data_IF_825811436223
#
_entry.id   IF_825811436223
#
_cell.length_a   1.000
_cell.length_b   1.000
_cell.length_c   1.000
_cell.angle_alpha   90.00
_cell.angle_beta   90.00
_cell.angle_gamma   90.00
#
_symmetry.space_group_name_H-M   'P 1'
#
loop_
_entity.id
_entity.type
_entity.pdbx_description
1 polymer ?
#
# COMPACT_ATOMS: atom_id res chain seq x y z
N UNK A 1 11.54 10.91 -23.92
CA UNK A 1 10.93 11.43 -25.30
C UNK A 1 11.26 12.63 -25.50
N UNK A 2 12.43 12.59 -26.39
CA UNK A 2 12.82 13.76 -27.21
C UNK A 2 11.64 14.12 -28.15
N UNK A 3 11.07 15.14 -27.77
CA UNK A 3 10.49 16.28 -28.09
C UNK A 3 10.67 17.34 -28.80
N UNK A 4 10.69 18.34 -29.80
CA UNK A 4 11.29 19.55 -29.96
C UNK A 4 9.99 20.43 -29.62
N UNK A 5 8.77 19.67 -28.88
CA UNK A 5 7.73 20.23 -28.33
C UNK A 5 7.33 20.42 -26.75
N UNK A 6 7.06 21.31 -26.61
CA UNK A 6 6.27 20.50 -25.01
C UNK A 6 5.26 19.73 -24.97
N UNK A 7 5.51 18.66 -24.11
CA UNK A 7 4.75 17.25 -24.15
C UNK A 7 3.82 17.70 -22.16
N UNK A 8 2.80 17.41 -22.12
CA UNK A 8 1.61 17.44 -20.95
C UNK A 8 0.77 15.83 -21.65
N UNK A 9 1.06 15.48 -19.70
CA UNK A 9 0.33 14.50 -19.39
C UNK A 9 -1.13 14.74 -20.06
N UNK A 10 -2.01 13.68 -20.37
CA UNK A 10 -3.55 14.34 -20.33
C UNK A 10 -4.18 13.25 -19.53
N UNK A 11 -4.92 13.08 -18.83
CA UNK A 11 -5.75 12.32 -17.47
C UNK A 11 -4.99 11.19 -17.14
N UNK A 12 -3.63 12.24 -16.24
CA UNK A 12 -2.69 11.32 -15.34
C UNK A 12 -3.55 10.75 -14.30
N UNK A 13 -3.45 10.05 -13.82
CA UNK A 13 -4.03 9.08 -12.61
C UNK A 13 -5.30 7.74 -13.00
N UNK A 14 -6.18 8.71 -12.36
CA UNK A 14 -7.57 7.60 -12.81
C UNK A 14 -7.57 6.24 -11.98
N UNK A 15 -7.15 6.40 -10.51
CA UNK A 15 -6.99 5.14 -9.74
C UNK A 15 -8.17 5.52 -8.87
N UNK A 16 -9.16 3.83 -8.54
CA UNK A 16 -10.27 4.53 -7.95
C UNK A 16 -9.95 4.15 -6.25
N UNK A 17 -10.97 4.85 -6.03
CA UNK A 17 -10.84 4.44 -4.24
C UNK A 17 -12.34 3.50 -3.31
N UNK A 18 -12.66 3.57 -2.91
CA UNK A 18 -13.65 2.35 -2.09
C UNK A 18 -14.73 3.65 -1.73
N UNK A 19 -16.08 3.37 -2.43
CA UNK A 19 -16.98 4.65 -2.15
C UNK A 19 -17.13 4.75 -0.68
N UNK A 20 -17.76 6.68 -0.28
CA UNK A 20 -17.63 6.88 0.85
C UNK A 20 -19.25 6.81 0.78
N UNK A 21 -20.06 6.08 1.21
CA UNK A 21 -21.86 5.63 1.28
C UNK A 21 -22.15 6.85 1.98
N UNK A 22 -21.50 7.83 3.03
CA UNK A 22 -22.18 8.77 4.05
C UNK A 22 -22.69 9.94 2.50
N UNK A 23 -22.46 9.87 1.27
CA UNK A 23 -22.54 10.49 0.04
C UNK A 23 -23.94 10.35 -0.45
N UNK A 24 -24.61 9.24 -0.16
CA UNK A 24 -25.66 8.62 -0.68
C UNK A 24 -26.78 9.89 0.10
N UNK A 25 -27.16 10.29 1.20
CA UNK A 25 -27.89 11.03 2.08
C UNK A 25 -27.70 12.73 0.97
N UNK A 26 -26.76 12.56 0.27
CA UNK A 26 -26.89 14.38 -0.51
C UNK A 26 -27.39 14.53 -1.96
N UNK A 27 -27.72 13.35 -1.95
CA UNK A 27 -28.48 13.51 -3.31
C UNK A 27 -29.93 13.60 -3.02
N UNK A 28 -30.44 14.50 -2.84
CA UNK A 28 -31.93 15.19 -2.17
C UNK A 28 -33.18 15.11 -3.01
N UNK A 29 -32.40 15.62 -4.54
CA UNK A 29 -33.00 15.82 -5.54
C UNK A 29 -33.84 14.49 -6.63
N UNK A 30 -33.99 14.47 -7.61
CA UNK A 30 -34.82 13.41 -8.78
C UNK A 30 -33.24 12.31 -8.90
N UNK A 31 -32.47 12.57 -9.09
CA UNK A 31 -31.05 11.99 -8.93
C UNK A 31 -31.05 11.16 -7.68
N UNK A 32 -30.88 10.01 -7.67
CA UNK A 32 -30.43 9.19 -6.35
C UNK A 32 -28.88 8.69 -6.64
N UNK A 33 -28.15 8.49 -5.64
CA UNK A 33 -27.01 7.64 -5.86
C UNK A 33 -27.28 6.14 -5.40
N UNK A 34 -28.09 5.86 -6.65
CA UNK A 34 -28.48 4.18 -6.67
C UNK A 34 -27.28 3.19 -6.68
N UNK A 35 -26.41 3.77 -7.77
CA UNK A 35 -24.77 2.61 -7.66
C UNK A 35 -24.57 2.39 -6.42
N UNK A 36 -24.51 3.53 -5.16
CA UNK A 36 -23.61 3.41 -4.02
C UNK A 36 -24.97 2.66 -3.13
N UNK A 37 -25.86 2.69 -3.25
CA UNK A 37 -27.33 2.23 -2.34
C UNK A 37 -26.93 0.68 -2.76
N UNK A 38 -26.25 0.30 -3.90
CA UNK A 38 -25.95 -1.43 -4.42
C UNK A 38 -25.30 -1.41 -3.64
N UNK A 39 -23.93 -1.16 -3.76
CA UNK A 39 -22.65 -1.41 -3.41
C UNK A 39 -22.93 -1.27 -1.81
N UNK A 40 -23.38 -0.34 -0.78
CA UNK A 40 -24.11 -0.83 0.60
C UNK A 40 -24.48 -2.01 0.80
N UNK A 41 -25.28 -2.36 0.35
CA UNK A 41 -25.99 -3.54 0.38
C UNK A 41 -25.67 -4.61 0.22
N UNK A 42 -24.76 -4.65 -0.83
CA UNK A 42 -23.67 -6.15 -1.28
C UNK A 42 -22.97 -5.98 -0.12
N UNK A 43 -22.10 -4.56 0.54
CA UNK A 43 -21.38 -5.03 1.72
C UNK A 43 -21.78 -5.60 2.89
N UNK A 44 -22.99 -5.34 3.05
CA UNK A 44 -24.01 -5.53 4.19
C UNK A 44 -24.10 -7.56 4.38
N UNK A 45 -24.37 -7.59 3.18
CA UNK A 45 -24.49 -9.17 2.45
C UNK A 45 -23.56 -9.78 2.97
N UNK A 46 -22.10 -9.57 2.66
CA UNK A 46 -20.79 -9.80 3.37
C UNK A 46 -20.38 -9.42 4.58
N UNK A 47 -21.19 -8.68 5.25
CA UNK A 47 -20.46 -8.53 6.60
C UNK A 47 -19.90 -7.56 7.38
N UNK A 48 -19.42 -7.06 6.18
CA UNK A 48 -18.47 -5.83 6.29
C UNK A 48 -18.41 -4.70 6.18
N UNK A 49 -20.04 -4.26 6.72
CA UNK A 49 -20.23 -2.69 7.12
C UNK A 49 -19.45 -1.90 8.12
N UNK A 50 -19.09 -2.44 9.00
CA UNK A 50 -18.19 -1.88 9.78
C UNK A 50 -17.11 -1.54 9.19
N UNK A 51 -16.16 -1.88 8.11
CA UNK A 51 -15.12 -1.73 7.27
C UNK A 51 -15.20 -0.79 6.29
N UNK A 52 -16.95 -0.11 6.20
CA UNK A 52 -16.79 0.97 4.84
C UNK A 52 -15.35 2.13 4.60
N UNK A 53 -15.61 2.66 6.50
CA UNK A 53 -14.71 3.96 6.41
C UNK A 53 -13.39 3.62 6.27
N UNK A 54 -12.84 2.48 6.83
CA UNK A 54 -11.79 1.63 6.66
C UNK A 54 -11.17 1.28 5.35
N UNK A 55 -11.66 0.87 4.65
CA UNK A 55 -11.82 0.58 3.27
C UNK A 55 -11.51 1.58 2.16
N UNK A 56 -12.49 2.59 2.80
CA UNK A 56 -12.10 3.99 2.08
C UNK A 56 -10.86 5.06 2.17
N UNK A 57 -10.46 4.90 3.85
CA UNK A 57 -9.39 5.11 4.14
C UNK A 57 -7.56 4.72 3.34
N UNK A 58 -7.74 3.26 3.32
CA UNK A 58 -7.21 2.59 3.42
C UNK A 58 -6.35 2.46 1.23
N UNK A 59 -7.48 2.30 0.82
CA UNK A 59 -7.61 2.69 -0.56
C UNK A 59 -7.23 4.32 -0.99
N UNK A 60 -8.17 5.37 -0.55
CA UNK A 60 -7.24 5.91 -0.80
C UNK A 60 -6.02 6.92 -0.59
N UNK A 61 -5.21 6.14 0.63
CA UNK A 61 -4.07 5.92 1.02
C UNK A 61 -2.76 6.01 -0.11
N UNK A 62 -3.45 4.57 -0.93
CA UNK A 62 -2.85 3.84 -1.78
C UNK A 62 -3.28 4.34 -2.93
N UNK A 63 -4.27 5.43 -3.40
CA UNK A 63 -4.33 6.09 -4.57
C UNK A 63 -3.50 7.25 -4.50
N UNK A 64 -3.54 7.90 -3.61
CA UNK A 64 -2.38 9.16 -3.13
C UNK A 64 -0.98 8.59 -3.13
N UNK A 65 -0.55 7.41 -2.95
CA UNK A 65 0.69 7.12 -3.28
C UNK A 65 0.69 6.63 -4.67
N UNK A 66 -0.15 6.16 -5.56
CA UNK A 66 0.01 5.84 -6.80
C UNK A 66 0.00 7.37 -7.64
N UNK A 67 -0.61 8.56 -7.39
CA UNK A 67 -1.03 9.99 -7.59
C UNK A 67 0.30 10.09 -7.31
N UNK A 68 1.25 10.28 -6.28
CA UNK A 68 2.11 10.82 -5.97
C UNK A 68 3.48 10.58 -6.95
N UNK A 69 3.32 9.29 -7.40
CA UNK A 69 4.10 8.29 -7.92
C UNK A 69 4.08 9.02 -9.52
N UNK A 70 2.87 8.84 -9.98
CA UNK A 70 2.96 9.63 -11.54
C UNK A 70 3.20 10.80 -11.48
N UNK A 71 2.53 11.37 -10.92
CA UNK A 71 3.03 13.40 -10.79
C UNK A 71 4.95 13.27 -10.67
N UNK A 72 5.39 12.69 -9.82
CA UNK A 72 6.17 12.32 -9.60
C UNK A 72 7.28 11.87 -10.77
N UNK A 73 7.06 11.35 -11.43
CA UNK A 73 7.41 10.94 -12.43
C UNK A 73 7.68 11.48 -13.82
N UNK A 74 6.17 12.24 -14.29
CA UNK A 74 5.61 13.28 -14.75
C UNK A 74 7.15 14.24 -14.77
N UNK A 75 7.00 15.04 -13.55
CA UNK A 75 8.38 16.05 -13.28
C UNK A 75 9.99 15.84 -13.44
N UNK A 76 9.52 14.50 -13.33
CA UNK A 76 11.11 14.13 -13.09
C UNK A 76 11.14 13.79 -14.83
N UNK A 77 10.98 13.58 -15.99
CA UNK A 77 10.47 13.65 -17.48
C UNK A 77 11.30 14.81 -18.22
N UNK A 78 12.49 14.66 -18.22
CA UNK A 78 13.03 16.17 -19.03
C UNK A 78 12.31 16.45 -20.34
N UNK A 79 12.31 17.90 -20.52
CA UNK A 79 11.22 18.17 -21.79
C UNK A 79 9.46 17.98 -21.07
N UNK A 80 9.15 17.47 -20.30
CA UNK A 80 7.81 17.18 -19.64
C UNK A 80 7.46 18.81 -19.06
N UNK A 81 6.35 19.23 -19.94
CA UNK A 81 5.95 20.94 -20.04
C UNK A 81 4.86 20.81 -18.61
N UNK A 82 3.71 19.65 -17.95
CA UNK A 82 3.17 19.94 -17.16
C UNK A 82 2.18 18.37 -17.33
N UNK A 83 0.91 18.49 -17.01
CA UNK A 83 -0.02 17.34 -16.42
C UNK A 83 -1.65 17.96 -16.13
N UNK A 84 -2.20 16.93 -16.29
CA UNK A 84 -3.60 17.46 -16.23
C UNK A 84 -4.35 15.88 -15.48
N UNK A 85 -4.35 16.16 -13.77
CA UNK A 85 -5.47 15.25 -13.57
C UNK A 85 -6.63 14.69 -13.66
N UNK A 86 -6.71 13.61 -13.83
CA UNK A 86 -8.26 12.98 -13.70
C UNK A 86 -8.40 12.19 -12.46
N UNK A 87 -9.30 12.66 -11.58
CA UNK A 87 -10.04 13.74 -11.44
C UNK A 87 -9.37 14.52 -9.91
N UNK A 88 -9.69 15.59 -9.48
CA UNK A 88 -9.81 15.93 -8.66
C UNK A 88 -10.64 15.86 -7.60
N UNK A 89 -11.95 15.77 -8.19
CA UNK A 89 -13.10 15.04 -7.57
C UNK A 89 -14.08 13.78 -8.11
N UNK A 90 -14.19 12.82 -7.30
CA UNK A 90 -15.37 11.66 -8.03
C UNK A 90 -16.31 12.11 -8.99
N UNK A 91 -16.63 11.13 -10.28
CA UNK A 91 -17.03 11.87 -11.30
C UNK A 91 -18.86 11.42 -11.30
N UNK A 92 -19.83 12.00 -10.81
CA UNK A 92 -20.98 11.41 -10.51
C UNK A 92 -21.49 11.12 -11.48
N UNK A 93 -21.49 11.33 -12.51
CA UNK A 93 -22.09 10.50 -14.06
C UNK A 93 -22.18 9.76 -14.62
N UNK A 94 -20.79 9.06 -14.24
CA UNK A 94 -20.00 7.33 -13.95
C UNK A 94 -19.92 7.12 -12.78
N UNK A 95 -20.83 6.63 -12.61
CA UNK A 95 -20.95 5.85 -11.14
C UNK A 95 -19.80 4.88 -10.42
N UNK A 96 -18.80 4.38 -11.24
CA UNK A 96 -18.04 3.82 -11.29
C UNK A 96 -15.99 4.58 -11.20
N UNK A 97 -16.69 5.92 -12.22
CA UNK A 97 -15.24 6.72 -11.13
C UNK A 97 -15.08 7.55 -10.17
N UNK A 98 -14.72 6.36 -9.21
CA UNK A 98 -14.38 7.11 -7.51
C UNK A 98 -13.20 7.29 -8.06
N UNK A 99 -12.33 8.39 -9.33
CA UNK A 99 -11.01 8.91 -9.09
C UNK A 99 -10.64 10.03 -8.34
N UNK A 100 -11.29 10.73 -7.46
CA UNK A 100 -11.19 12.23 -6.81
C UNK A 100 -10.08 11.73 -5.72
N UNK A 101 -9.84 12.70 -5.56
CA UNK A 101 -9.27 12.91 -4.00
C UNK A 101 -10.54 13.82 -3.06
N UNK A 102 -11.47 14.63 -3.95
CA UNK A 102 -12.73 14.80 -3.27
C UNK A 102 -14.11 14.38 -3.85
N UNK A 103 -14.96 14.38 -2.67
CA UNK A 103 -16.05 13.94 -3.07
C UNK A 103 -16.71 14.31 -4.34
N UNK A 104 -18.02 14.24 -4.86
CA UNK A 104 -18.66 14.83 -5.66
C UNK A 104 -19.00 15.81 -5.24
N UNK A 105 -19.55 16.33 -4.18
CA UNK A 105 -19.34 17.54 -3.67
C UNK A 105 -18.70 18.69 -2.98
N UNK A 106 -17.43 18.13 -4.05
CA UNK A 106 -15.98 19.24 -3.53
C UNK A 106 -15.85 19.02 -2.08
N UNK A 107 -15.51 17.83 -1.20
CA UNK A 107 -15.80 18.00 0.18
C UNK A 107 -14.16 16.92 0.24
N UNK A 108 -13.51 17.50 1.26
CA UNK A 108 -12.43 15.81 1.52
C UNK A 108 -13.12 14.75 1.76
N UNK A 109 -12.47 13.83 1.23
CA UNK A 109 -13.01 11.86 1.94
C UNK A 109 -12.25 11.86 3.34
N UNK A 110 -11.35 12.34 3.59
CA UNK A 110 -10.22 12.24 4.48
C UNK A 110 -9.06 11.43 4.96
N UNK A 111 -8.35 11.33 3.58
CA UNK A 111 -7.51 10.46 3.87
C UNK A 111 -6.22 11.53 3.43
N UNK A 112 -5.88 12.45 2.72
CA UNK A 112 -4.89 12.77 2.04
C UNK A 112 -5.82 14.86 2.37
N UNK A 113 -4.84 15.22 2.95
CA UNK A 113 -4.79 16.90 2.83
C UNK A 113 -4.03 17.69 2.06
N UNK A 114 -4.55 18.72 1.43
CA UNK A 114 -4.04 19.63 0.55
C UNK A 114 -2.81 19.91 1.06
N UNK A 115 -2.16 20.11 2.19
CA UNK A 115 -0.96 20.43 2.39
C UNK A 115 0.34 18.84 1.98
N UNK A 116 -0.05 18.07 2.19
CA UNK A 116 0.53 16.22 1.91
C UNK A 116 0.39 16.52 0.34
N UNK A 117 -0.31 16.59 -0.12
CA UNK A 117 -0.90 16.67 -1.53
C UNK A 117 0.02 17.75 -2.56
N UNK A 118 0.15 19.28 -1.73
CA UNK A 118 0.92 19.97 -2.34
C UNK A 118 2.73 19.74 -2.40
N UNK A 119 2.94 18.56 -1.67
CA UNK A 119 3.93 17.90 -1.61
C UNK A 119 4.48 17.64 -2.59
N UNK A 120 4.05 16.59 -3.84
CA UNK A 120 4.35 16.37 -4.91
C UNK A 120 3.57 17.18 -6.19
N UNK A 121 2.60 17.94 -5.62
CA UNK A 121 1.86 18.81 -7.08
C UNK A 121 1.51 20.17 -6.42
N UNK A 122 2.83 20.89 -7.04
CA UNK A 122 3.15 22.35 -6.94
C UNK A 122 4.31 22.24 -8.36
N UNK A 123 3.85 23.89 -7.86
CA UNK A 123 4.70 24.97 -8.79
C UNK A 123 6.80 24.32 -8.92
N UNK A 124 6.52 24.09 -7.67
CA UNK A 124 8.15 23.87 -7.01
C UNK A 124 8.33 22.61 -6.14
N UNK A 125 8.80 21.34 -7.01
CA UNK A 125 8.74 20.04 -6.13
C UNK A 125 10.29 19.67 -5.91
N UNK A 126 10.35 19.32 -4.74
CA UNK A 126 11.67 18.42 -4.80
C UNK A 126 11.31 16.94 -5.19
N UNK A 127 12.05 16.30 -5.71
CA UNK A 127 12.00 14.98 -6.39
C UNK A 127 13.46 13.85 -5.93
N UNK A 128 12.82 13.02 -5.11
CA UNK A 128 13.92 11.68 -4.91
C UNK A 128 14.04 10.83 -5.93
N UNK A 129 15.10 10.51 -6.39
CA UNK A 129 15.14 8.86 -7.17
C UNK A 129 16.21 7.74 -6.66
N UNK A 130 14.88 7.58 -5.58
CA UNK A 130 15.22 6.64 -5.02
C UNK A 130 15.47 5.07 -5.42
N UNK A 131 16.21 4.50 -5.73
CA UNK A 131 16.33 3.02 -6.60
C UNK A 131 15.27 2.29 -6.10
N UNK A 132 14.53 1.79 -4.95
CA UNK A 132 13.81 1.23 -4.03
C UNK A 132 13.45 1.81 -2.68
N UNK A 133 12.81 1.37 -2.01
CA UNK A 133 12.29 1.83 -0.83
C UNK A 133 12.55 0.85 0.12
N UNK A 134 12.71 -0.29 0.10
CA UNK A 134 13.26 -1.30 1.07
C UNK A 134 14.58 -1.34 1.04
N UNK A 135 15.54 -1.29 2.23
CA UNK A 135 16.59 -1.25 2.51
C UNK A 135 17.66 -2.68 3.58
N UNK A 136 18.23 -2.88 3.40
CA UNK A 136 18.95 -4.10 4.68
C UNK A 136 19.86 -2.61 5.29
N UNK A 137 19.91 -3.01 6.70
CA UNK A 137 20.78 -2.42 7.63
C UNK A 137 22.11 -2.64 6.96
N UNK A 138 22.99 -3.05 6.25
CA UNK A 138 24.23 -3.52 6.02
C UNK A 138 24.24 -2.64 4.11
N UNK A 139 23.34 -1.85 4.21
CA UNK A 139 23.26 -1.40 2.47
C UNK A 139 23.48 0.34 3.29
N UNK A 140 24.41 1.33 2.33
CA UNK A 140 23.52 2.52 2.36
C UNK A 140 22.68 3.25 0.98
N UNK A 141 21.78 3.74 1.63
CA UNK A 141 20.64 4.65 1.12
C UNK A 141 21.51 5.79 0.52
N UNK A 142 21.00 5.36 -0.98
CA UNK A 142 21.92 6.71 -2.36
C UNK A 142 20.76 7.33 -3.36
N UNK A 143 20.32 8.25 -2.91
CA UNK A 143 19.14 8.72 -3.65
C UNK A 143 19.99 10.54 -4.38
N UNK A 144 19.97 10.02 -5.73
CA UNK A 144 20.05 11.90 -6.37
C UNK A 144 18.81 12.54 -5.91
N UNK A 145 19.09 14.25 -5.69
CA UNK A 145 17.75 14.69 -5.17
C UNK A 145 17.82 15.71 -7.00
N UNK A 146 17.10 15.89 -7.28
CA UNK A 146 16.36 17.07 -8.22
C UNK A 146 15.33 18.05 -7.81
N UNK A 147 15.11 19.27 -8.68
CA UNK A 147 14.02 19.98 -8.61
C UNK A 147 13.03 19.69 -9.83
N UNK A 148 11.88 20.02 -9.78
CA UNK A 148 10.71 20.80 -10.31
C UNK A 148 10.56 22.21 -10.11
N UNK A 149 11.01 23.28 -10.77
CA UNK A 149 10.52 24.73 -10.82
C UNK A 149 9.95 25.12 -11.36
N UNK A 150 8.44 25.59 -11.95
CA UNK A 150 7.76 26.15 -12.78
C UNK A 150 6.92 27.73 -12.16
N UNK A 151 7.62 27.76 -11.00
CA UNK A 151 7.12 29.35 -10.35
C UNK A 151 7.69 30.50 -11.41
N UNK A 152 6.63 31.53 -11.25
CA UNK A 152 7.39 32.88 -12.29
C UNK A 152 8.47 33.05 -12.93
N UNK A 153 8.98 33.12 -11.86
CA UNK A 153 10.84 33.48 -11.46
C UNK A 153 12.08 32.70 -11.28
N UNK A 154 12.75 32.56 -11.42
CA UNK A 154 14.04 31.68 -11.02
C UNK A 154 14.41 32.27 -9.63
N UNK A 155 14.72 30.85 -8.95
CA UNK A 155 14.89 30.94 -7.27
C UNK A 155 16.76 31.03 -7.15
N UNK A 156 17.02 32.32 -6.61
CA UNK A 156 18.01 32.65 -6.97
C UNK A 156 18.90 32.17 -5.10
N UNK A 157 19.90 31.48 -5.36
CA UNK A 157 20.61 30.99 -3.76
C UNK A 157 19.66 30.22 -3.16
N UNK A 158 18.74 29.06 -3.80
CA UNK A 158 18.02 28.57 -3.16
C UNK A 158 18.50 27.55 -1.53
N UNK A 159 18.50 27.63 -0.01
CA UNK A 159 19.16 26.69 0.33
C UNK A 159 18.38 25.96 1.04
N UNK A 160 18.94 24.86 0.13
CA UNK A 160 17.89 23.37 0.06
C UNK A 160 18.41 22.40 0.81
N UNK A 161 17.44 21.13 1.86
CA UNK A 161 18.37 20.43 2.75
C UNK A 161 17.84 19.66 2.48
N UNK A 162 17.87 18.42 2.96
CA UNK A 162 17.89 17.19 3.35
C UNK A 162 17.62 16.44 4.31
N UNK A 163 17.24 15.32 4.92
CA UNK A 163 17.08 14.80 6.07
C UNK A 163 16.70 13.49 6.32
N UNK A 164 17.16 12.35 6.75
CA UNK A 164 16.88 11.20 6.92
C UNK A 164 16.36 11.02 8.28
N UNK A 165 15.17 10.45 8.83
CA UNK A 165 15.30 10.45 10.32
C UNK A 165 14.13 9.05 10.93
N UNK A 166 13.69 8.96 11.76
CA UNK A 166 13.15 7.56 11.89
C UNK A 166 11.35 8.90 12.58
N UNK A 167 10.63 7.57 12.47
CA UNK A 167 9.02 8.40 13.07
C UNK A 167 8.81 8.87 14.43
N UNK A 168 10.13 9.06 15.28
CA UNK A 168 10.04 10.14 16.57
C UNK A 168 10.84 11.14 15.68
N UNK A 169 11.22 11.35 14.82
CA UNK A 169 12.51 12.30 14.32
C UNK A 169 13.36 12.50 14.83
N UNK A 170 14.03 11.40 15.17
CA UNK A 170 15.77 11.55 15.37
C UNK A 170 16.41 11.38 14.29
N UNK A 171 16.75 12.40 13.71
CA UNK A 171 17.86 12.48 12.60
C UNK A 171 18.99 11.54 12.70
N UNK A 172 18.94 10.77 11.12
CA UNK A 172 20.15 9.66 11.08
C UNK A 172 21.29 10.48 10.35
N UNK A 173 21.17 11.04 9.51
CA UNK A 173 21.88 11.88 8.34
C UNK A 173 21.09 13.10 7.89
N UNK A 174 21.71 14.26 7.74
CA UNK A 174 21.39 15.22 6.70
C UNK A 174 22.15 16.21 6.02
N UNK A 175 21.89 16.86 5.01
CA UNK A 175 22.67 17.73 4.35
C UNK A 175 22.26 18.70 4.19
N UNK A 176 23.12 19.66 3.27
CA UNK A 176 22.45 21.22 2.48
C UNK A 176 23.24 21.05 1.35
N UNK A 177 22.51 22.30 0.51
CA UNK A 177 23.40 22.57 -0.61
C UNK A 177 22.58 24.07 -0.88
N UNK A 178 23.18 24.61 -1.89
CA UNK A 178 23.09 26.46 -2.02
C UNK A 178 22.83 25.91 -3.78
N UNK A 179 21.71 26.43 -4.24
CA UNK A 179 21.43 26.61 -5.56
C UNK A 179 20.77 27.44 -6.20
N UNK A 180 21.27 27.68 -7.33
CA UNK A 180 19.91 28.28 -8.05
C UNK A 180 19.01 27.55 -8.82
N UNK A 181 17.84 27.74 -8.75
CA UNK A 181 16.32 26.48 -9.27
C UNK A 181 15.53 27.87 -10.37
N UNK A 182 16.23 27.54 -12.20
CA UNK A 182 15.99 27.91 -13.20
C UNK A 182 14.33 27.56 -13.51
N UNK A 183 13.35 27.65 -14.25
CA UNK A 183 11.97 27.61 -14.12
C UNK A 183 11.98 26.54 -15.27
N UNK A 184 12.34 25.58 -14.77
CA UNK A 184 12.45 23.97 -15.30
C UNK A 184 12.26 22.72 -14.72
N UNK A 185 12.47 21.46 -14.97
CA UNK A 185 12.34 20.46 -14.13
C UNK A 185 14.03 19.66 -14.35
N UNK A 186 14.11 18.24 -13.64
CA UNK A 186 15.38 17.94 -14.08
C UNK A 186 16.42 18.44 -13.61
N UNK A 187 16.31 19.65 -12.59
CA UNK A 187 17.12 20.50 -11.87
C UNK A 187 18.28 19.91 -11.12
N UNK A 188 19.14 19.18 -11.08
CA UNK A 188 20.20 18.11 -10.54
C UNK A 188 20.86 19.16 -9.28
N UNK A 189 20.36 18.42 -7.87
CA UNK A 189 21.16 19.40 -6.88
C UNK A 189 22.33 18.57 -6.70
N UNK A 190 22.36 17.08 -5.87
CA UNK A 190 23.30 16.38 -5.40
C UNK A 190 22.51 15.14 -5.14
N UNK A 191 24.14 13.99 -4.38
CA UNK A 191 23.49 12.74 -3.88
C UNK A 191 23.15 12.75 -2.58
N UNK A 192 22.07 12.56 -2.27
CA UNK A 192 21.36 12.28 -0.49
C UNK A 192 22.53 10.80 -0.47
N UNK A 193 23.30 10.36 0.94
CA UNK A 193 23.59 8.96 1.19
C UNK A 193 23.79 8.92 2.59
N UNK A 194 23.20 7.95 3.26
CA UNK A 194 23.25 7.74 4.20
C UNK A 194 23.46 6.21 4.67
N UNK A 195 24.81 6.00 5.20
CA UNK A 195 24.78 4.43 5.99
C UNK A 195 24.13 4.29 6.75
N UNK A 196 22.76 3.07 6.35
CA UNK A 196 21.98 2.36 7.51
C UNK A 196 22.16 1.55 8.86
N UNK A 197 23.47 1.11 8.86
CA UNK A 197 24.47 0.49 9.55
C UNK A 197 23.82 0.62 11.50
N UNK A 198 23.26 1.87 11.31
CA UNK A 198 23.05 2.24 12.90
C UNK A 198 21.59 1.82 13.55
N UNK A 199 20.67 1.13 12.12
CA UNK A 199 19.28 0.85 12.56
C UNK A 199 19.88 -1.07 12.46
N UNK A 200 19.30 -1.03 13.88
CA UNK A 200 19.28 -2.47 14.34
C UNK A 200 18.41 -3.62 14.70
N UNK A 201 16.72 -2.56 14.09
CA UNK A 201 15.58 -3.49 14.33
C UNK A 201 14.85 -2.83 13.32
N UNK A 202 14.03 -3.61 12.77
CA UNK A 202 13.21 -3.37 11.96
C UNK A 202 12.48 -1.12 11.98
N UNK A 203 12.81 -0.95 11.03
CA UNK A 203 12.51 0.67 10.99
C UNK A 203 11.68 1.38 9.97
N UNK A 204 10.70 1.79 9.84
CA UNK A 204 10.49 2.79 8.45
C UNK A 204 10.95 4.49 9.18
N UNK A 205 11.90 4.65 7.91
CA UNK A 205 12.34 5.86 7.93
C UNK A 205 11.80 6.72 7.03
N UNK A 206 11.62 7.91 7.28
CA UNK A 206 11.44 9.27 6.22
C UNK A 206 12.45 10.22 5.58
N UNK A 207 12.53 10.13 4.17
CA UNK A 207 13.57 11.32 4.02
C UNK A 207 12.45 12.30 3.72
N UNK A 208 12.99 13.67 4.36
CA UNK A 208 12.73 14.79 3.46
C UNK A 208 13.48 15.47 3.01
N UNK A 209 13.01 16.07 1.95
CA UNK A 209 13.96 17.33 1.25
C UNK A 209 13.11 18.16 1.00
N UNK A 210 13.78 19.69 1.07
CA UNK A 210 12.80 20.95 1.42
C UNK A 210 13.64 22.23 0.51
N UNK A 211 12.99 23.45 0.75
CA UNK A 211 13.72 24.69 0.69
C UNK A 211 13.53 25.36 2.02
N UNK A 212 14.52 25.73 3.10
CA UNK A 212 14.74 26.32 4.10
C UNK A 212 13.79 27.44 4.14
N UNK A 213 13.44 27.64 5.07
CA UNK A 213 12.64 28.91 5.50
C UNK A 213 10.75 29.29 4.54
N UNK A 214 10.49 28.23 3.82
CA UNK A 214 9.65 27.98 2.76
C UNK A 214 8.84 26.93 3.43
N UNK A 215 7.95 26.68 2.95
CA UNK A 215 6.24 25.29 2.83
C UNK A 215 7.00 24.42 1.79
N UNK A 216 7.74 24.56 0.59
CA UNK A 216 8.44 23.46 -0.03
C UNK A 216 9.19 22.57 0.26
N UNK A 217 8.47 21.35 0.57
CA UNK A 217 9.48 19.91 0.88
C UNK A 217 8.65 18.99 0.30
N UNK A 218 9.12 17.82 0.18
CA UNK A 218 8.77 16.85 -0.51
C UNK A 218 9.16 15.47 0.32
N UNK A 219 8.59 14.34 1.05
CA UNK A 219 8.45 13.34 1.88
C UNK A 219 8.42 12.18 1.09
N UNK A 220 9.72 11.13 1.71
CA UNK A 220 9.72 9.23 0.97
C UNK A 220 9.94 8.83 1.85
N UNK A 221 8.97 7.48 2.33
CA UNK A 221 9.00 6.61 3.11
C UNK A 221 10.25 5.66 2.91
N UNK A 222 11.07 4.95 3.54
CA UNK A 222 11.98 3.67 3.31
C UNK A 222 11.67 2.85 4.49
N UNK A 223 11.69 1.28 4.42
CA UNK A 223 11.85 0.59 5.09
C UNK A 223 13.49 -0.25 5.53
N UNK A 224 14.12 0.07 6.31
CA UNK A 224 15.09 -0.66 6.82
C UNK A 224 15.03 -1.82 7.89
N UNK A 225 15.38 -2.60 7.14
CA UNK A 225 15.64 -4.53 7.95
C UNK A 225 17.19 -4.88 8.33
N UNK A 226 16.67 -5.53 9.55
CA UNK A 226 18.44 -6.02 10.11
C UNK A 226 19.08 -7.29 8.58
N UNK A 227 19.89 -7.27 8.14
CA UNK A 227 20.40 -8.56 7.06
C UNK A 227 20.48 -9.58 7.96
N UNK A 228 21.18 -9.56 8.72
CA UNK A 228 20.68 -11.27 9.77
C UNK A 228 19.19 -11.34 10.01
N UNK A 229 18.49 -12.62 9.54
CA UNK A 229 17.98 -13.06 10.38
C UNK A 229 17.86 -13.70 11.31
N UNK A 230 17.22 -13.47 12.69
CA UNK A 230 16.71 -14.36 13.60
C UNK A 230 16.83 -15.30 13.47
N UNK A 231 17.33 -16.38 13.64
CA UNK A 231 16.94 -17.56 14.19
C UNK A 231 15.70 -17.93 15.12
N UNK A 232 14.45 -18.58 14.76
CA UNK A 232 13.72 -18.88 14.85
C UNK A 232 13.49 -20.52 15.45
N UNK A 233 13.63 -20.65 17.10
CA UNK A 233 13.63 -22.35 17.71
C UNK A 233 12.14 -22.47 17.51
N UNK A 234 11.63 -24.09 17.65
CA UNK A 234 10.53 -24.16 17.48
C UNK A 234 9.53 -23.45 16.57
N UNK A 235 9.60 -23.37 15.37
CA UNK A 235 9.32 -23.08 13.98
C UNK A 235 8.12 -23.73 13.98
N UNK A 236 6.56 -23.54 13.64
CA UNK A 236 5.53 -24.04 13.14
C UNK A 236 6.22 -25.01 11.90
N UNK A 237 4.94 -26.33 11.38
CA UNK A 237 5.42 -26.57 9.99
C UNK A 237 4.73 -25.60 8.93
N UNK A 238 5.95 -25.94 7.75
CA UNK A 238 5.66 -25.00 7.02
C UNK A 238 4.97 -25.24 5.89
N UNK A 239 4.25 -25.53 5.06
CA UNK A 239 4.00 -26.07 4.02
C UNK A 239 3.02 -25.03 2.99
N UNK A 240 3.07 -25.49 1.64
CA UNK A 240 2.11 -24.85 0.35
C UNK A 240 0.66 -25.57 -0.02
N UNK A 241 1.09 -26.90 0.75
CA UNK A 241 -0.35 -27.60 0.56
C UNK A 241 -1.00 -28.01 1.48
N UNK A 242 -2.50 -27.68 1.82
CA UNK A 242 -2.65 -28.15 2.79
C UNK A 242 -3.97 -29.97 2.84
N UNK A 243 -2.34 -30.56 2.76
CA UNK A 243 -3.08 -32.26 2.90
C UNK A 243 -3.05 -32.84 4.04
N UNK A 244 -3.19 -34.30 3.97
CA UNK A 244 -3.27 -35.05 5.37
C UNK A 244 -2.30 -35.07 5.83
N UNK A 245 -0.75 -34.43 5.79
CA UNK A 245 -0.02 -33.97 7.08
C UNK A 245 -0.10 -32.89 7.72
N UNK A 246 -0.60 -32.00 7.24
CA UNK A 246 -0.67 -31.18 7.95
C UNK A 246 -1.95 -31.06 8.70
N UNK A 247 -3.16 -31.36 8.51
CA UNK A 247 -4.32 -31.76 9.14
C UNK A 247 -3.90 -32.57 10.31
N UNK A 248 -3.19 -33.73 10.26
CA UNK A 248 -2.51 -34.51 10.99
C UNK A 248 -1.87 -34.10 12.76
N UNK A 249 -0.91 -32.91 11.67
CA UNK A 249 -0.17 -32.50 12.97
C UNK A 249 -1.14 -31.38 13.49
N UNK A 250 -2.15 -30.38 12.97
CA UNK A 250 -2.95 -29.89 13.49
C UNK A 250 -4.09 -30.75 14.58
N UNK A 251 -4.28 -31.67 14.42
CA UNK A 251 -4.90 -32.90 14.83
C UNK A 251 -4.31 -33.10 16.29
N UNK A 252 -2.76 -33.21 16.43
CA UNK A 252 -2.10 -33.42 17.58
C UNK A 252 -1.82 -32.28 18.12
N UNK A 253 -2.20 -30.76 17.56
CA UNK A 253 -1.90 -29.55 18.56
C UNK A 253 -0.94 -28.64 18.40
N UNK A 254 0.11 -28.95 17.22
CA UNK A 254 0.71 -28.73 16.60
C UNK A 254 0.37 -27.41 15.86
N UNK A 255 1.15 -26.32 15.60
CA UNK A 255 1.22 -25.31 14.82
C UNK A 255 1.19 -25.35 13.21
N UNK A 256 0.92 -24.54 12.16
CA UNK A 256 1.06 -24.83 11.12
C UNK A 256 0.98 -23.66 10.55
N UNK A 257 1.85 -23.16 9.29
CA UNK A 257 2.10 -22.06 8.46
C UNK A 257 1.69 -22.47 7.32
N UNK A 258 0.36 -22.36 6.89
CA UNK A 258 0.23 -22.41 5.24
C UNK A 258 0.39 -21.31 4.67
N UNK A 259 1.51 -21.47 3.68
CA UNK A 259 2.05 -20.85 2.86
C UNK A 259 1.19 -20.75 1.02
N UNK A 260 0.43 -20.04 0.40
CA UNK A 260 -0.20 -20.55 -0.66
C UNK A 260 0.53 -20.13 -1.76
N UNK A 261 0.79 -21.34 -2.44
CA UNK A 261 1.68 -20.93 -3.98
C UNK A 261 0.12 -20.41 -5.27
N UNK A 262 1.06 -19.45 -5.62
CA UNK A 262 0.26 -18.59 -7.17
C UNK A 262 -0.58 -19.67 -7.95
N UNK A 263 -1.69 -19.62 -8.26
CA UNK A 263 -2.33 -20.26 -9.02
C UNK A 263 -2.70 -22.01 -8.49
N UNK A 264 -2.61 -21.85 -6.91
CA UNK A 264 -3.15 -23.29 -6.26
C UNK A 264 -4.67 -22.81 -5.92
N UNK A 265 -4.48 -21.74 -5.62
CA UNK A 265 -6.48 -21.43 -5.30
C UNK A 265 -7.39 -21.77 -6.50
N UNK A 266 -8.83 -22.20 -6.57
CA UNK A 266 -9.76 -22.59 -7.16
C UNK A 266 -10.26 -21.61 -7.58
N UNK A 267 -11.30 -20.95 -8.74
CA UNK A 267 -11.65 -20.06 -8.67
C UNK A 267 -12.48 -19.44 -7.92
N UNK A 268 -13.48 -20.51 -7.47
CA UNK A 268 -14.50 -19.77 -6.15
C UNK A 268 -13.59 -19.75 -5.05
N UNK A 269 -12.27 -20.14 -4.46
CA UNK A 269 -11.64 -19.56 -3.42
C UNK A 269 -10.69 -18.40 -3.74
N UNK A 270 -10.99 -17.86 -4.92
CA UNK A 270 -9.69 -16.47 -5.41
C UNK A 270 -9.02 -17.00 -5.74
N UNK A 271 -8.94 -17.48 -6.75
CA UNK A 271 -7.65 -17.78 -7.96
C UNK A 271 -7.83 -17.14 -9.30
N UNK A 272 -9.43 -16.73 -8.99
CA UNK A 272 -9.66 -15.68 -10.72
C UNK A 272 -9.60 -14.32 -10.16
N UNK A 273 -8.89 -14.03 -9.00
CA UNK A 273 -8.45 -12.51 -8.27
C UNK A 273 -7.79 -12.02 -8.71
N UNK A 274 -6.55 -10.86 -9.66
CA UNK A 274 -6.03 -10.60 -10.01
C UNK A 274 -5.37 -9.37 -8.83
N UNK A 275 -4.62 -9.73 -7.84
CA UNK A 275 -4.16 -8.94 -6.91
C UNK A 275 -2.85 -8.31 -7.45
N UNK A 276 -3.09 -7.01 -6.86
CA UNK A 276 -1.80 -5.90 -7.42
C UNK A 276 -1.40 -5.10 -6.34
N UNK A 277 -0.31 -4.04 -6.61
CA UNK A 277 0.36 -3.13 -5.82
C UNK A 277 -0.77 -1.89 -6.21
N UNK A 278 -1.15 -1.32 -7.51
CA UNK A 278 -1.94 -0.23 -7.80
C UNK A 278 -3.13 -0.35 -7.28
N UNK A 279 -4.62 0.39 -7.13
CA UNK A 279 -5.72 0.40 -7.37
C UNK A 279 -6.52 0.01 -8.16
N UNK A 280 -7.60 -0.10 -8.24
CA UNK A 280 -8.28 -0.60 -10.19
C UNK A 280 -7.75 0.20 -10.71
N UNK A 281 -8.21 0.46 -11.75
CA UNK A 281 -8.11 1.48 -12.65
C UNK A 281 -9.36 1.51 -13.29
N UNK A 282 -10.17 2.84 -13.38
CA UNK A 282 -11.91 3.40 -12.96
C UNK A 282 -12.32 2.44 -14.36
N UNK A 283 -11.79 2.13 -15.07
CA UNK A 283 -12.60 1.34 -16.46
C UNK A 283 -12.56 -0.24 -15.77
N UNK A 284 -12.31 -0.53 -15.36
CA UNK A 284 -12.23 -2.03 -15.09
C UNK A 284 -13.21 -2.80 -14.88
N UNK A 285 -14.55 -2.09 -14.76
CA UNK A 285 -15.63 -3.03 -15.50
C UNK A 285 -16.15 -2.86 -16.39
N UNK A 286 -15.75 -2.13 -17.04
CA UNK A 286 -16.13 -1.78 -18.75
C UNK A 286 -14.84 -2.62 -19.56
N UNK A 287 -13.86 -2.84 -19.27
CA UNK A 287 -12.62 -3.66 -20.16
C UNK A 287 -12.62 -4.91 -19.36
N UNK A 288 -14.08 -5.10 -18.85
CA UNK A 288 -14.35 -6.58 -18.68
C UNK A 288 -12.78 -7.61 -17.65
N UNK A 289 -12.51 -7.09 -16.86
CA UNK A 289 -11.25 -7.87 -15.54
C UNK A 289 -9.81 -6.88 -15.78
N UNK A 290 -9.87 -5.65 -16.42
CA UNK A 290 -8.41 -5.44 -16.35
C UNK A 290 -8.00 -5.49 -14.51
N UNK A 291 -6.71 -5.94 -14.52
CA UNK A 291 -6.16 -6.29 -13.22
C UNK A 291 -5.90 -4.59 -13.09
N UNK A 292 -5.29 -4.50 -11.48
CA UNK A 292 -5.66 -5.47 -10.55
C UNK A 292 -7.05 -5.22 -10.20
N UNK A 293 -7.89 -6.59 -9.47
CA UNK A 293 -9.58 -6.49 -9.18
C UNK A 293 -9.48 -5.87 -7.47
N UNK A 294 -8.23 -5.60 -6.96
CA UNK A 294 -8.19 -5.12 -5.66
C UNK A 294 -7.77 -3.53 -5.62
N UNK A 295 -8.44 -3.11 -4.34
CA UNK A 295 -8.21 -1.61 -3.90
C UNK A 295 -6.70 -1.39 -2.88
N UNK A 296 -5.97 -2.62 -2.65
CA UNK A 296 -5.37 -2.83 -1.47
C UNK A 296 -5.63 -3.25 -0.32
N UNK A 297 -4.66 -3.50 0.58
CA UNK A 297 -4.73 -3.76 1.88
C UNK A 297 -5.15 -2.78 2.84
N UNK A 298 -6.24 -4.03 3.99
CA UNK A 298 -6.21 -3.40 5.54
C UNK A 298 -6.24 -4.57 6.43
N UNK A 299 -5.56 -3.89 7.43
CA UNK A 299 -4.70 -4.18 8.29
C UNK A 299 -4.71 -3.31 9.58
N UNK A 300 -4.77 -4.09 10.77
CA UNK A 300 -4.15 -3.42 12.11
C UNK A 300 -2.70 -3.58 12.51
N UNK A 301 -2.47 -2.13 12.83
CA UNK A 301 -0.36 -2.00 12.37
C UNK A 301 -0.16 -2.84 13.71
N UNK A 302 -0.90 -2.51 14.72
CA UNK A 302 -0.81 -2.98 16.28
C UNK A 302 -0.89 -4.74 16.38
N UNK A 303 -1.32 -5.49 15.02
CA UNK A 303 -1.54 -7.14 15.16
C UNK A 303 0.02 -7.52 15.70
N UNK A 304 -0.47 -8.64 16.53
CA UNK A 304 1.16 -8.91 16.96
C UNK A 304 1.59 -9.57 16.09
N UNK A 305 1.24 -10.64 14.87
CA UNK A 305 2.05 -10.77 13.81
C UNK A 305 2.79 -9.82 12.77
N UNK A 306 2.55 -8.55 12.88
CA UNK A 306 3.48 -7.33 12.03
C UNK A 306 4.18 -6.80 13.05
N UNK A 307 4.40 -6.87 14.39
CA UNK A 307 5.37 -6.64 15.12
C UNK A 307 6.42 -6.33 14.68
N UNK A 308 6.95 -6.70 14.04
CA UNK A 308 8.27 -6.99 13.21
C UNK A 308 8.58 -6.39 11.79
N UNK A 309 7.24 -5.95 11.64
CA UNK A 309 6.73 -5.57 10.19
C UNK A 309 6.26 -4.23 10.15
N UNK A 310 7.34 -2.91 10.56
CA UNK A 310 6.46 -1.70 10.74
C UNK A 310 5.48 -1.33 9.64
N UNK A 311 4.30 -1.49 9.33
CA UNK A 311 3.65 -0.83 8.90
C UNK A 311 2.19 0.29 9.06
N UNK A 312 1.48 0.52 7.98
CA UNK A 312 0.32 1.35 8.30
C UNK A 312 -0.48 0.62 8.53
N UNK A 313 -1.83 0.92 8.38
CA UNK A 313 -2.97 0.31 8.12
C UNK A 313 -3.62 0.07 6.57
N UNK A 314 -2.71 0.46 5.54
CA UNK A 314 -2.96 0.74 3.95
C UNK A 314 -1.91 0.12 3.46
N UNK A 315 -1.94 -0.33 2.06
CA UNK A 315 -0.58 -0.60 1.41
C UNK A 315 0.51 0.69 0.93
N UNK A 316 1.42 0.54 1.63
CA UNK A 316 2.69 1.46 1.52
C UNK A 316 3.64 0.58 0.45
N UNK A 317 5.03 1.15 0.45
CA UNK A 317 5.49 0.77 -0.73
C UNK A 317 6.11 -0.61 -0.53
N UNK A 318 6.23 -1.23 0.78
CA UNK A 318 7.06 -2.36 1.17
C UNK A 318 5.88 -3.43 0.99
N UNK A 319 4.56 -3.73 0.74
CA UNK A 319 3.66 -4.17 0.41
C UNK A 319 4.06 -4.72 -1.26
N UNK A 320 4.31 -3.99 -2.02
CA UNK A 320 5.02 -4.23 -2.91
C UNK A 320 5.43 -5.98 -3.55
N UNK A 321 6.24 -6.25 -2.30
CA UNK A 321 7.06 -7.59 -2.47
C UNK A 321 6.41 -8.38 -1.82
N UNK A 322 4.99 -8.00 -1.03
CA UNK A 322 4.08 -9.55 -1.05
C UNK A 322 3.07 -9.28 -2.23
N UNK A 323 2.17 -8.35 -2.03
CA UNK A 323 1.11 -8.33 -2.88
C UNK A 323 0.87 -8.62 -4.37
N UNK A 324 2.45 -8.74 -5.15
CA UNK A 324 2.38 -8.60 -6.43
C UNK A 324 2.78 -9.84 -6.61
N UNK A 325 3.06 -10.86 -5.78
CA UNK A 325 3.06 -12.19 -5.70
C UNK A 325 2.09 -12.80 -4.58
N UNK A 326 0.83 -13.03 -5.06
CA UNK A 326 -0.04 -13.38 -3.74
C UNK A 326 -1.18 -13.92 -4.62
N UNK A 327 -1.91 -14.83 -3.17
CA UNK A 327 -3.54 -15.12 -4.08
C UNK A 327 -4.33 -14.29 -2.71
N UNK A 328 -5.91 -13.62 -3.18
CA UNK A 328 -6.79 -13.54 -2.14
C UNK A 328 -7.85 -14.74 -2.08
N UNK A 329 -7.35 -14.94 -0.72
CA UNK A 329 -8.24 -15.95 -0.56
C UNK A 329 -9.97 -15.53 0.20
N UNK A 330 -10.93 -16.39 -0.81
CA UNK A 330 -12.01 -15.75 -0.23
C UNK A 330 -13.08 -16.79 0.74
N UNK A 331 -12.98 -15.72 1.49
CA UNK A 331 -13.62 -15.90 3.08
C UNK A 331 -15.36 -15.17 3.60
N UNK A 332 -15.82 -15.77 2.23
CA UNK A 332 -17.42 -15.32 2.44
C UNK A 332 -18.37 -16.31 2.93
N UNK A 333 -17.58 -17.71 3.42
CA UNK A 333 -18.09 -19.10 3.99
C UNK A 333 -18.12 -19.02 5.41
N UNK A 334 -17.02 -18.20 5.82
CA UNK A 334 -16.47 -18.01 7.08
C UNK A 334 -17.71 -17.21 8.21
N UNK A 335 -17.66 -17.04 9.63
CA UNK A 335 -18.35 -17.09 10.51
C UNK A 335 -18.07 -15.34 9.93
N UNK A 336 -19.94 -14.24 9.88
CA UNK A 336 -20.13 -12.85 9.52
C UNK A 336 -19.12 -12.33 10.33
N UNK A 337 -18.44 -12.62 11.84
CA UNK A 337 -18.05 -11.55 12.50
C UNK A 337 -16.25 -11.53 12.35
N UNK A 338 -16.12 -12.67 11.66
CA UNK A 338 -14.74 -13.07 11.01
C UNK A 338 -13.78 -12.10 9.87
N UNK A 339 -12.82 -11.97 10.98
CA UNK A 339 -11.82 -10.79 10.01
C UNK A 339 -10.40 -11.61 10.36
N UNK A 340 -9.94 -11.23 8.78
CA UNK A 340 -8.18 -12.00 8.82
C UNK A 340 -7.29 -10.63 9.47
N UNK A 341 -6.45 -11.08 9.65
CA UNK A 341 -5.58 -9.98 10.10
C UNK A 341 -4.71 -9.44 9.14
N UNK A 342 -4.46 -9.03 8.16
CA UNK A 342 -4.75 -8.95 6.30
C UNK A 342 -5.55 -8.81 5.66
N UNK A 343 -6.44 -8.32 5.51
CA UNK A 343 -7.73 -7.68 4.20
C UNK A 343 -6.86 -7.79 3.45
N UNK A 344 -7.38 -7.73 1.84
CA UNK A 344 -7.71 -7.36 0.44
C UNK A 344 -8.68 -6.55 0.51
N UNK A 345 -8.44 -5.55 -0.07
CA UNK A 345 -9.46 -4.77 -0.30
C UNK A 345 -10.47 -5.17 -1.75
N UNK A 346 -11.99 -5.56 -1.86
CA UNK A 346 -12.41 -6.18 -2.79
C UNK A 346 -12.70 -5.18 -3.54
N UNK A 347 -13.68 -5.08 -4.99
CA UNK A 347 -13.82 -4.21 -5.83
C UNK A 347 -15.62 -3.87 -5.05
N UNK A 348 -15.81 -2.84 -5.03
CA UNK A 348 -17.26 -2.25 -4.57
C UNK A 348 -18.80 -2.82 -4.94
N UNK A 349 -18.03 -3.56 -6.23
CA UNK A 349 -19.37 -4.82 -6.71
C UNK A 349 -19.96 -5.82 -6.21
N UNK A 350 -18.79 -6.48 -6.10
CA UNK A 350 -18.41 -7.61 -5.42
C UNK A 350 -18.65 -7.85 -4.15
N UNK A 351 -17.73 -6.73 -2.79
CA UNK A 351 -17.27 -7.19 -1.66
C UNK A 351 -17.31 -8.29 -0.91
N UNK A 352 -16.35 -8.89 -1.65
CA UNK A 352 -15.86 -10.20 -1.08
C UNK A 352 -15.63 -10.36 0.12
N UNK A 353 -15.52 -10.87 1.24
CA UNK A 353 -14.50 -11.02 2.62
C UNK A 353 -13.20 -11.72 2.16
N UNK A 354 -12.00 -11.15 1.81
CA UNK A 354 -10.60 -11.33 1.24
C UNK A 354 -9.88 -11.16 2.31
N UNK A 355 -8.95 -12.33 2.36
CA UNK A 355 -7.99 -12.63 3.32
C UNK A 355 -6.58 -12.56 2.53
N UNK A 356 -5.64 -12.24 2.91
CA UNK A 356 -3.90 -12.05 2.78
C UNK A 356 -3.37 -13.31 3.53
N UNK A 357 -3.73 -12.55 4.88
CA UNK A 357 -3.14 -13.19 6.38
C UNK A 357 -4.67 -13.62 7.37
N UNK A 358 -4.52 -15.09 7.79
CA UNK A 358 -5.51 -15.22 8.32
C UNK A 358 -4.92 -16.46 9.44
N UNK A 359 -5.76 -16.42 10.74
CA UNK A 359 -5.83 -17.19 11.82
C UNK A 359 -6.71 -18.16 12.14
N UNK A 360 -6.54 -19.11 12.89
CA UNK A 360 -7.56 -20.07 13.14
C UNK A 360 -7.90 -21.15 13.83
N UNK A 361 -8.30 -21.81 14.78
CA UNK A 361 -7.83 -23.00 15.37
C UNK A 361 -8.20 -24.30 14.97
N UNK A 362 -7.96 -25.19 14.36
CA UNK A 362 -8.11 -26.72 13.73
C UNK A 362 -8.12 -27.50 14.33
N UNK A 363 -8.99 -28.19 14.78
CA UNK A 363 -8.59 -29.61 15.49
C UNK A 363 -7.92 -29.27 16.67
N UNK A 364 -6.89 -29.68 17.61
CA UNK A 364 -6.23 -29.14 18.69
C UNK A 364 -5.43 -28.38 18.37
N UNK A 365 -5.06 -27.93 17.22
CA UNK A 365 -3.80 -26.66 17.05
C UNK A 365 -3.96 -25.54 16.08
N UNK A 366 -3.25 -24.72 16.17
CA UNK A 366 -3.43 -23.38 15.30
C UNK A 366 -2.88 -23.62 14.32
N UNK A 367 -3.71 -23.13 13.26
CA UNK A 367 -3.32 -22.79 11.93
C UNK A 367 -3.14 -21.06 11.65
N UNK A 368 -2.34 -20.79 10.50
CA UNK A 368 -2.18 -19.54 9.83
C UNK A 368 -1.83 -19.95 8.52
N UNK A 369 -2.82 -19.27 7.63
CA UNK A 369 -2.92 -18.92 6.29
C UNK A 369 -2.35 -17.73 5.91
N UNK A 370 -1.29 -17.92 4.85
CA UNK A 370 -0.90 -16.63 4.30
C UNK A 370 -0.96 -16.99 2.61
N UNK A 371 -1.78 -16.15 1.79
CA UNK A 371 -1.99 -15.74 0.54
C UNK A 371 -1.07 -15.47 -0.26
N UNK A 372 0.41 -15.10 0.17
CA UNK A 372 1.49 -15.45 -0.39
C UNK A 372 2.61 -16.51 0.05
N UNK A 373 3.42 -16.80 -1.25
CA UNK A 373 4.30 -18.13 -0.80
C UNK A 373 5.87 -17.58 -0.34
N UNK A 374 5.54 -17.77 1.12
CA UNK A 374 6.63 -17.35 1.95
C UNK A 374 7.95 -18.77 2.09
N UNK A 375 7.50 -19.64 1.38
CA UNK A 375 8.73 -20.75 1.01
C UNK A 375 9.21 -20.36 -0.48
N UNK A 376 9.20 -19.65 -1.16
CA UNK A 376 9.80 -19.41 -2.10
C UNK A 376 10.94 -18.44 -1.95
N UNK A 377 12.31 -18.54 -2.72
CA UNK A 377 13.25 -18.03 -2.35
C UNK A 377 13.35 -16.19 -2.60
N UNK A 378 13.98 -15.72 -1.54
CA UNK A 378 13.55 -14.10 -1.27
C UNK A 378 13.59 -13.60 -3.12
N UNK A 379 14.76 -13.54 -3.35
CA UNK A 379 15.20 -13.46 -4.71
C UNK A 379 15.12 -11.41 -4.69
N UNK A 380 15.74 -10.75 -3.53
CA UNK A 380 15.66 -9.51 -3.40
C UNK A 380 14.45 -9.20 -2.73
N UNK A 381 13.01 -9.83 -3.02
CA UNK A 381 12.29 -9.29 -2.25
C UNK A 381 12.43 -9.25 -0.28
N UNK A 382 12.98 -8.00 0.10
CA UNK A 382 13.28 -8.22 1.34
C UNK A 382 12.71 -8.17 2.76
N UNK A 383 10.89 -7.04 1.84
CA UNK A 383 9.72 -6.77 2.53
C UNK A 383 9.32 -8.38 3.10
N UNK A 384 9.22 -9.00 2.01
CA UNK A 384 8.23 -10.38 2.24
C UNK A 384 9.28 -11.08 3.50
N UNK A 385 10.46 -11.47 2.91
CA UNK A 385 11.48 -12.01 4.35
C UNK A 385 11.27 -11.16 5.87
N UNK A 386 11.31 -10.22 6.22
CA UNK A 386 10.74 -9.55 7.05
C UNK A 386 9.34 -9.63 7.19
N UNK A 387 8.32 -9.78 6.87
CA UNK A 387 7.08 -10.61 7.00
C UNK A 387 6.73 -12.09 7.50
N UNK A 388 7.60 -12.78 6.87
CA UNK A 388 8.13 -14.06 7.56
C UNK A 388 8.49 -13.87 8.53
N UNK A 389 9.77 -13.24 8.89
CA UNK A 389 10.14 -13.38 10.31
C UNK A 389 9.31 -12.89 11.12
N UNK A 390 8.36 -11.93 10.99
CA UNK A 390 7.29 -11.21 11.53
C UNK A 390 6.27 -12.20 12.35
N UNK A 391 5.83 -13.25 11.00
CA UNK A 391 4.53 -14.12 11.29
C UNK A 391 5.26 -15.22 12.14
N UNK A 392 6.48 -15.68 11.81
CA UNK A 392 6.88 -16.67 12.52
C UNK A 392 7.37 -16.56 14.07
N UNK A 393 7.91 -15.11 14.35
CA UNK A 393 8.05 -14.26 15.80
C UNK A 393 6.59 -14.41 16.24
N UNK A 394 5.40 -14.40 16.18
CA UNK A 394 4.42 -14.36 16.19
C UNK A 394 3.77 -15.55 16.57
N UNK A 395 4.17 -16.67 16.01
CA UNK A 395 3.57 -18.17 16.25
C UNK A 395 3.86 -18.62 16.94
N UNK A 396 5.48 -18.30 17.20
CA UNK A 396 6.18 -18.95 18.51
C UNK A 396 6.25 -18.78 19.46
N UNK A 397 5.01 -17.33 19.38
CA UNK A 397 4.79 -16.51 20.72
C UNK A 397 3.50 -16.89 22.19
N UNK A 398 3.45 -17.22 22.84
CA UNK A 398 1.98 -17.05 23.65
C UNK A 398 1.23 -16.56 23.40
N UNK A 399 1.22 -15.18 22.43
CA UNK A 399 0.23 -14.09 22.02
C UNK A 399 -0.47 -15.01 20.68
N UNK A 400 0.33 -16.04 20.24
CA UNK A 400 -0.77 -16.93 18.88
C UNK A 400 -1.49 -17.49 19.48
N UNK A 401 -2.67 -17.48 19.68
CA UNK A 401 -4.25 -17.45 20.20
C UNK A 401 -5.30 -17.50 19.45
N UNK A 402 -5.49 -17.66 17.89
CA UNK A 402 -6.85 -17.49 17.79
C UNK A 402 -7.88 -17.88 18.39
N UNK A 403 -9.14 -17.09 18.22
CA UNK A 403 -10.21 -17.49 18.85
C UNK A 403 -11.53 -17.69 18.09
N UNK A 404 -10.92 -17.96 16.76
CA UNK A 404 -12.28 -18.79 15.62
C UNK A 404 -11.44 -20.16 15.45
N UNK A 405 -12.71 -20.73 15.55
CA UNK A 405 -12.35 -22.30 15.14
C UNK A 405 -12.92 -22.21 13.64
N UNK A 406 -12.16 -22.83 12.95
CA UNK A 406 -12.47 -23.45 11.88
C UNK A 406 -12.72 -24.48 11.50
N UNK A 407 -13.46 -25.66 10.90
CA UNK A 407 -13.03 -27.23 10.45
C UNK A 407 -12.36 -26.99 9.25
N UNK A 408 -11.70 -27.93 8.82
CA UNK A 408 -11.05 -28.87 7.76
C UNK A 408 -11.68 -28.78 6.13
N UNK A 409 -12.83 -28.14 6.16
CA UNK A 409 -13.74 -28.39 5.63
C UNK A 409 -13.53 -26.86 4.77
N UNK A 410 -14.07 -26.17 6.28
CA UNK A 410 -14.10 -25.01 5.66
C UNK A 410 -12.85 -24.25 4.88
N UNK A 411 -11.57 -24.74 5.18
CA UNK A 411 -10.22 -23.98 4.60
C UNK A 411 -10.32 -24.93 3.84
#
# INVERSE_FOLDING_TARGET
>A
IKKDMPTVSHEIGQWCVYPDFKEIQKYTGVLKAKNFEIFQETLAEKHLSDLADEFLYASGRLQTLCYKADIEAALRTPGFAGLQLLDLHDFPGKGTALVGDLKPFWESKGYVEGEEYSMFCNQTVPLARLPKMVYLNNESMKAPLEFAHFGAEPLKSASIYWKLADKKGTILQSGSWTKDLPVTNSIWIGNMVCDLSSVQTPQELILTAGIEGTKVHNEWHIWVYPAEEKKITNAPYMTNVFDQQAIDRLEKGENVLLCVSRGALRPEKGGNIKVGFSSIFWNTAWTNKQAPHTLGIYCNPSHPALSLFPTEKYSDYQWWDIVSDCEAIVMDDFPAEYRPVVHLIDDWFTNRKLGLLFEAKVGKGKLMVCGADLLKPENGRMARRQFKQSILNYMTSDRFAPTTTLSVEEI
#
